data_IF_968149098118
#
_entry.id   IF_968149098118
#
_cell.length_a   1.000
_cell.length_b   1.000
_cell.length_c   1.000
_cell.angle_alpha   90.00
_cell.angle_beta   90.00
_cell.angle_gamma   90.00
#
_symmetry.space_group_name_H-M   'P 1'
#
loop_
_entity.id
_entity.type
_entity.pdbx_description
1 polymer ?
#
# COMPACT_ATOMS: atom_id res chain seq x y z
N UNK A 1 -49.48 -9.66 -30.81
CA UNK A 1 -48.55 -8.79 -29.77
C UNK A 1 -47.84 -10.01 -28.76
N UNK A 2 -46.97 -10.15 -28.74
CA UNK A 2 -45.70 -10.86 -27.71
C UNK A 2 -45.16 -10.64 -27.08
N UNK A 3 -45.21 -10.89 -25.76
CA UNK A 3 -44.79 -9.90 -24.77
C UNK A 3 -43.14 -10.67 -24.71
N UNK A 4 -42.02 -9.82 -25.16
CA UNK A 4 -40.25 -10.07 -24.94
C UNK A 4 -39.86 -10.13 -23.25
N UNK A 5 -40.32 -11.10 -23.17
CA UNK A 5 -39.67 -11.66 -21.88
C UNK A 5 -38.51 -12.11 -22.07
N UNK A 6 -37.41 -11.08 -21.80
CA UNK A 6 -36.11 -11.48 -21.88
C UNK A 6 -35.69 -12.10 -20.56
N UNK A 7 -35.27 -13.14 -21.12
CA UNK A 7 -34.58 -14.38 -20.16
C UNK A 7 -33.02 -14.05 -19.85
N UNK A 8 -32.80 -14.00 -18.82
CA UNK A 8 -31.45 -13.04 -18.24
C UNK A 8 -30.94 -14.78 -18.36
N UNK A 9 -30.21 -15.29 -18.81
CA UNK A 9 -29.36 -16.52 -18.52
C UNK A 9 -28.81 -16.28 -17.43
N UNK A 10 -28.84 -16.44 -16.14
CA UNK A 10 -27.93 -16.41 -14.97
C UNK A 10 -26.98 -17.74 -15.23
N UNK A 11 -25.68 -17.31 -15.61
CA UNK A 11 -24.45 -18.33 -15.78
C UNK A 11 -24.50 -19.52 -14.85
N UNK A 12 -24.79 -21.01 -15.26
CA UNK A 12 -24.91 -21.89 -14.32
C UNK A 12 -23.55 -22.71 -13.38
N UNK A 13 -22.49 -21.86 -13.56
CA UNK A 13 -21.52 -21.94 -12.74
C UNK A 13 -20.80 -20.41 -11.65
N UNK A 14 -21.93 -19.86 -10.92
CA UNK A 14 -21.29 -18.72 -10.17
C UNK A 14 -21.63 -19.97 -8.87
N UNK A 15 -20.43 -20.10 -8.73
CA UNK A 15 -19.47 -20.95 -7.65
C UNK A 15 -19.15 -19.72 -6.47
N UNK A 16 -20.54 -19.11 -5.71
CA UNK A 16 -20.16 -18.66 -4.59
C UNK A 16 -18.91 -18.66 -3.84
N UNK A 17 -18.41 -19.42 -3.27
CA UNK A 17 -16.56 -20.04 -3.02
C UNK A 17 -15.88 -19.57 -4.00
N UNK A 18 -15.80 -19.26 -5.44
CA UNK A 18 -14.84 -18.97 -5.96
C UNK A 18 -14.49 -17.01 -5.73
N UNK A 19 -15.83 -16.99 -5.26
CA UNK A 19 -16.20 -15.60 -5.37
C UNK A 19 -16.10 -14.92 -4.22
N UNK A 20 -15.87 -15.87 -3.16
CA UNK A 20 -15.81 -15.56 -1.46
C UNK A 20 -14.40 -15.90 -1.28
N UNK A 21 -13.86 -16.89 -1.84
CA UNK A 21 -12.14 -16.88 -2.12
C UNK A 21 -11.21 -15.60 -2.86
N UNK A 22 -12.20 -15.18 -3.89
CA UNK A 22 -11.42 -13.96 -4.65
C UNK A 22 -11.76 -12.54 -3.30
N UNK A 23 -12.71 -12.36 -2.87
CA UNK A 23 -12.79 -11.57 -1.80
C UNK A 23 -12.22 -11.87 -0.43
N UNK A 24 -11.78 -12.92 -0.30
CA UNK A 24 -11.05 -13.18 0.74
C UNK A 24 -9.10 -13.00 0.36
N UNK A 25 -9.09 -13.35 -0.72
CA UNK A 25 -7.35 -12.98 -0.97
C UNK A 25 -7.39 -11.22 -1.16
N UNK A 26 -8.96 -10.44 -1.35
CA UNK A 26 -8.95 -9.15 -1.62
C UNK A 26 -8.97 -8.35 -0.11
N UNK A 27 -9.09 -9.44 0.78
CA UNK A 27 -9.33 -9.13 2.19
C UNK A 27 -8.33 -9.10 3.27
N UNK A 28 -7.08 -10.02 2.57
CA UNK A 28 -5.79 -10.49 3.02
C UNK A 28 -5.01 -9.53 2.21
N UNK A 29 -5.18 -8.66 1.10
CA UNK A 29 -4.81 -7.54 0.88
C UNK A 29 -4.83 -6.16 1.44
N UNK A 30 -5.74 -6.29 2.35
CA UNK A 30 -5.58 -4.51 4.02
C UNK A 30 -4.94 -5.26 4.53
N UNK A 31 -3.00 -5.79 4.25
CA UNK A 31 -2.08 -6.19 4.61
C UNK A 31 -1.72 -4.56 5.32
N UNK A 32 -2.03 -4.07 6.62
CA UNK A 32 -0.86 -2.54 6.23
C UNK A 32 0.45 -3.19 7.32
N UNK A 33 1.53 -2.19 6.94
CA UNK A 33 2.58 -2.39 7.79
C UNK A 33 2.16 -1.10 9.10
N UNK A 34 2.02 -1.66 10.50
CA UNK A 34 1.80 -0.62 11.61
C UNK A 34 3.22 0.05 11.76
N UNK A 35 3.35 1.28 11.84
CA UNK A 35 4.48 2.74 11.93
C UNK A 35 4.13 2.46 13.72
N UNK A 36 4.97 3.63 13.73
CA UNK A 36 5.51 4.38 15.33
C UNK A 36 3.85 4.57 15.38
N UNK A 37 3.55 5.57 16.31
CA UNK A 37 2.21 6.57 16.46
C UNK A 37 1.93 7.67 15.86
N UNK A 38 3.72 8.09 15.36
CA UNK A 38 3.52 9.69 15.36
C UNK A 38 3.65 9.50 13.58
N UNK A 39 4.11 8.54 12.82
CA UNK A 39 4.11 8.40 11.65
C UNK A 39 2.98 7.28 11.19
N UNK A 40 2.71 7.69 9.79
CA UNK A 40 1.65 7.13 8.88
C UNK A 40 1.67 5.54 8.54
N UNK A 41 0.76 4.39 8.86
CA UNK A 41 1.14 3.33 8.51
C UNK A 41 0.79 3.06 7.42
N UNK A 42 1.44 2.50 6.58
CA UNK A 42 1.74 1.74 4.96
C UNK A 42 1.09 0.86 5.02
N UNK A 43 -0.04 0.60 3.52
CA UNK A 43 -0.58 0.14 2.93
C UNK A 43 -0.15 -0.41 2.27
N UNK A 44 -0.19 -2.29 2.22
CA UNK A 44 0.90 -3.03 1.42
C UNK A 44 0.34 -2.44 -0.01
N UNK A 45 -1.09 -2.91 -0.34
CA UNK A 45 -1.67 -2.91 -1.45
C UNK A 45 -1.88 -1.46 -2.31
N UNK A 46 -2.17 -0.55 -1.87
CA UNK A 46 -1.67 0.95 -1.95
C UNK A 46 -0.27 1.09 -2.70
N UNK A 47 0.64 0.71 -1.97
CA UNK A 47 2.66 0.91 -2.47
C UNK A 47 2.40 -0.22 -3.76
N UNK A 48 1.51 -1.40 -4.19
CA UNK A 48 1.66 -2.26 -5.06
C UNK A 48 1.32 -1.76 -6.12
N UNK A 49 -0.11 -0.71 -5.77
CA UNK A 49 -0.56 -0.06 -6.69
C UNK A 49 -0.05 0.87 -7.52
N UNK A 50 0.42 1.63 -6.63
CA UNK A 50 1.26 3.30 -6.91
C UNK A 50 2.31 3.06 -7.40
N UNK A 51 3.24 1.57 -7.61
CA UNK A 51 4.37 1.31 -7.69
C UNK A 51 4.50 0.50 -8.97
N UNK A 52 2.94 0.24 -9.38
CA UNK A 52 2.54 -0.67 -10.07
C UNK A 52 3.68 -2.07 -10.98
N UNK A 53 3.55 -2.63 -9.72
CA UNK A 53 4.22 -3.34 -9.65
C UNK A 53 3.04 -4.84 -10.07
N UNK A 54 4.15 -5.40 -10.90
CA UNK A 54 3.23 -7.03 -11.10
C UNK A 54 3.10 -7.92 -10.42
N UNK A 55 2.21 -8.95 -10.71
CA UNK A 55 2.29 -10.00 -9.69
C UNK A 55 3.61 -11.10 -9.79
N UNK A 56 5.07 -10.80 -9.92
CA UNK A 56 5.95 -11.43 -10.13
C UNK A 56 6.63 -11.24 -8.29
N UNK A 57 6.19 -9.69 -8.16
CA UNK A 57 7.07 -9.46 -6.74
C UNK A 57 6.01 -10.25 -5.26
N UNK A 58 6.43 -11.36 -4.64
CA UNK A 58 5.42 -11.87 -4.19
C UNK A 58 5.69 -10.57 -2.87
N UNK A 59 3.82 -11.19 -1.89
CA UNK A 59 3.68 -9.96 -0.55
C UNK A 59 4.88 -9.89 0.17
N UNK A 60 5.71 -11.07 0.63
CA UNK A 60 6.99 -11.15 1.57
C UNK A 60 8.06 -10.37 0.90
N UNK A 61 8.20 -10.15 -0.05
CA UNK A 61 9.31 -8.96 -0.73
C UNK A 61 8.91 -7.96 -1.06
N UNK A 62 7.74 -7.33 -0.99
CA UNK A 62 7.03 -6.18 -1.03
C UNK A 62 7.18 -5.67 0.82
N UNK A 63 7.15 -6.45 1.99
CA UNK A 63 7.20 -6.45 3.02
C UNK A 63 8.27 -6.76 3.29
N UNK A 64 9.47 -6.91 3.16
CA UNK A 64 10.60 -6.79 3.06
C UNK A 64 11.01 -5.07 2.85
N UNK A 65 10.59 -5.31 1.57
CA UNK A 65 11.14 -4.02 1.04
C UNK A 65 10.87 -2.58 1.85
N UNK A 66 9.11 -2.96 2.26
CA UNK A 66 8.56 -1.64 3.18
C UNK A 66 9.59 -1.22 4.22
N UNK A 67 9.60 -2.74 4.95
CA UNK A 67 10.07 -2.73 6.27
C UNK A 67 11.31 -1.80 6.44
N UNK A 68 12.17 -2.55 5.82
CA UNK A 68 13.84 -1.73 5.70
C UNK A 68 13.20 -0.21 5.42
N UNK A 69 12.36 0.41 4.34
CA UNK A 69 12.55 1.57 4.03
C UNK A 69 11.84 2.38 5.50
N UNK A 70 10.88 1.93 5.89
CA UNK A 70 10.02 2.27 6.91
C UNK A 70 11.16 2.63 7.74
N UNK A 71 11.99 1.90 7.85
CA UNK A 71 12.93 1.91 9.36
C UNK A 71 14.10 3.03 8.43
N UNK A 72 14.54 3.06 8.25
CA UNK A 72 15.26 4.25 7.32
C UNK A 72 14.86 5.74 7.07
N UNK A 73 13.65 5.64 7.24
CA UNK A 73 13.31 6.97 6.34
C UNK A 73 12.95 7.42 8.32
N UNK A 74 12.23 6.79 9.13
CA UNK A 74 11.90 7.03 10.43
C UNK A 74 13.30 7.17 11.05
N UNK A 75 14.41 6.84 11.04
CA UNK A 75 15.54 6.87 11.00
C UNK A 75 16.49 8.44 11.16
N UNK A 76 16.02 9.14 9.73
CA UNK A 76 16.47 9.97 9.11
C UNK A 76 15.51 11.24 9.69
N UNK A 77 14.48 11.06 9.97
CA UNK A 77 13.39 11.74 10.84
C UNK A 77 13.22 11.56 11.96
N UNK A 78 13.98 10.56 13.04
CA UNK A 78 14.32 10.77 14.19
C UNK A 78 14.15 12.29 14.88
N UNK A 79 15.58 12.99 14.93
CA UNK A 79 15.52 14.35 15.23
C UNK A 79 14.37 15.72 14.84
N UNK A 80 14.18 15.23 13.47
CA UNK A 80 12.24 15.96 13.56
C UNK A 80 11.90 15.48 14.39
N UNK A 81 11.25 14.44 14.42
CA UNK A 81 10.33 13.91 15.52
C UNK A 81 10.27 14.43 16.89
N UNK A 82 11.84 14.16 17.44
CA UNK A 82 12.08 14.69 18.80
C UNK A 82 11.55 16.35 18.63
N UNK A 83 11.96 17.04 17.99
CA UNK A 83 11.74 18.44 17.68
C UNK A 83 10.13 18.81 17.88
N UNK A 84 9.45 17.74 17.57
CA UNK A 84 8.01 18.23 17.13
C UNK A 84 6.89 18.24 18.70
N UNK A 85 6.01 18.83 18.79
CA UNK A 85 5.31 18.82 19.73
C UNK A 85 3.92 18.23 19.64
N UNK A 86 3.63 18.05 18.20
CA UNK A 86 2.64 17.13 17.94
C UNK A 86 2.50 15.39 17.85
N UNK A 87 1.42 15.02 18.48
CA UNK A 87 1.58 13.55 18.66
C UNK A 87 1.49 12.56 17.53
N UNK A 88 1.49 13.16 15.82
CA UNK A 88 1.09 12.15 15.26
C UNK A 88 1.44 13.65 13.76
N UNK A 89 2.25 13.27 12.63
CA UNK A 89 2.54 13.56 11.59
C UNK A 89 1.34 14.45 10.82
N UNK A 90 0.39 14.16 10.92
CA UNK A 90 -1.11 14.68 10.11
C UNK A 90 -1.73 16.08 10.94
N UNK A 91 -1.46 16.03 12.10
CA UNK A 91 -1.56 17.58 13.16
C UNK A 91 -0.82 18.26 12.81
N UNK A 92 0.43 18.10 12.23
CA UNK A 92 1.33 19.58 12.01
C UNK A 92 0.84 20.40 11.08
N UNK A 93 1.35 21.80 11.20
CA UNK A 93 0.89 22.64 10.35
C UNK A 93 1.48 22.47 9.11
N UNK A 94 0.52 21.82 8.18
CA UNK A 94 1.21 21.72 6.76
C UNK A 94 0.44 22.20 5.74
N UNK A 95 0.89 22.66 4.46
CA UNK A 95 -0.07 22.53 3.51
C UNK A 95 -1.17 21.56 3.34
N UNK A 96 -2.24 21.43 3.09
CA UNK A 96 -2.97 20.38 2.33
C UNK A 96 -3.30 20.14 0.84
N UNK A 97 -2.86 18.85 0.17
CA UNK A 97 -3.23 18.99 -1.06
C UNK A 97 -4.95 17.68 -1.17
N UNK A 98 -5.57 18.45 -1.72
CA UNK A 98 -6.99 17.66 -1.37
C UNK A 98 -7.38 17.80 0.02
N UNK A 99 -7.76 16.21 0.56
CA UNK A 99 -7.67 16.18 1.37
C UNK A 99 -6.73 15.07 2.10
N UNK A 100 -5.40 15.12 1.84
CA UNK A 100 -4.06 14.82 2.61
C UNK A 100 -3.35 15.61 3.05
N UNK A 101 -2.40 15.88 4.31
CA UNK A 101 -1.48 16.37 5.12
C UNK A 101 -0.15 16.48 3.54
N UNK A 102 0.56 17.26 3.08
CA UNK A 102 1.40 17.35 2.53
C UNK A 102 2.64 16.60 3.42
N UNK A 103 2.68 17.17 4.87
CA UNK A 103 3.65 16.15 5.28
C UNK A 103 3.79 14.39 5.43
N UNK A 104 2.32 14.26 5.38
CA UNK A 104 1.74 12.32 5.51
C UNK A 104 2.22 11.98 3.94
N UNK A 105 1.82 12.78 2.76
CA UNK A 105 2.23 12.56 1.48
C UNK A 105 3.61 12.16 1.24
N UNK A 106 4.50 13.55 1.78
CA UNK A 106 5.59 12.84 1.64
C UNK A 106 6.49 11.96 2.15
N UNK A 107 5.66 12.06 3.84
CA UNK A 107 6.45 10.59 4.23
C UNK A 107 6.04 9.44 3.28
N UNK A 108 5.01 8.83 2.70
CA UNK A 108 4.58 8.06 2.15
C UNK A 108 5.69 7.59 0.79
N UNK A 109 5.47 9.24 0.04
CA UNK A 109 6.06 8.99 -1.29
C UNK A 109 7.75 8.62 -0.74
N UNK A 110 8.58 8.91 0.46
CA UNK A 110 10.04 8.98 0.29
C UNK A 110 9.97 7.11 0.75
N UNK A 111 9.10 6.65 2.09
CA UNK A 111 9.38 4.97 1.79
C UNK A 111 9.14 4.44 0.79
N UNK A 112 8.17 5.03 -0.37
CA UNK A 112 7.54 4.15 -1.55
C UNK A 112 8.87 4.28 -2.48
N UNK A 113 9.52 5.50 -2.51
CA UNK A 113 10.60 5.68 -3.71
C UNK A 113 11.86 4.61 -3.21
N UNK A 114 11.98 4.67 -1.42
CA UNK A 114 12.91 3.50 -1.47
C UNK A 114 12.60 2.19 -1.32
N UNK A 115 11.50 2.43 -1.19
CA UNK A 115 11.32 0.26 -1.09
C UNK A 115 11.29 0.12 -2.59
N UNK A 116 11.26 0.94 -3.64
CA UNK A 116 11.04 0.48 -5.05
C UNK A 116 12.38 0.37 -5.33
N UNK A 117 13.64 1.27 -5.12
CA UNK A 117 14.83 1.37 -5.51
C UNK A 117 15.75 -0.57 -4.71
N UNK A 118 15.35 -0.40 -3.29
CA UNK A 118 15.85 -1.68 -2.85
C UNK A 118 15.11 -3.07 -3.53
N UNK A 119 14.23 -2.93 -3.89
CA UNK A 119 13.64 -3.82 -4.83
C UNK A 119 14.76 -4.39 -6.06
N UNK A 120 14.33 -3.12 -6.82
CA UNK A 120 14.71 -2.95 -8.16
C UNK A 120 16.29 -3.29 -8.16
N UNK A 121 17.12 -2.73 -7.25
CA UNK A 121 18.66 -3.21 -6.93
C UNK A 121 18.93 -4.77 -6.72
N UNK A 122 18.04 -5.07 -5.84
CA UNK A 122 17.95 -6.84 -5.65
C UNK A 122 17.37 -7.47 -6.55
N UNK A 123 16.38 -7.25 -7.70
CA UNK A 123 16.19 -7.76 -9.04
C UNK A 123 17.55 -7.53 -9.69
N UNK A 124 18.34 -6.77 -10.34
CA UNK A 124 19.56 -6.41 -11.00
C UNK A 124 20.11 -7.57 -10.37
N UNK A 125 20.86 -8.00 -9.35
CA UNK A 125 21.23 -8.97 -8.52
C UNK A 125 21.49 -10.40 -8.95
N UNK A 126 20.22 -10.71 -9.67
CA UNK A 126 19.80 -12.06 -9.57
C UNK A 126 19.72 -12.20 -11.38
N UNK A 127 19.54 -11.23 -11.95
CA UNK A 127 20.04 -11.14 -13.32
C UNK A 127 21.29 -11.28 -13.97
N UNK A 128 22.16 -11.88 -13.29
CA UNK A 128 24.03 -12.14 -13.60
C UNK A 128 24.11 -13.53 -13.37
#
# INVERSE_FOLDING_TARGET
MSDGTISIKIAHDYDMKSVQQAVERDKQDEEFIQNDEFFPNIVISEFRNASRLDGTVTIDRLKEALFESIASVNDELKEFRKKSTYATLAEMPSGMIGNQSVLVYRYKRAVYCLALANLYERYASYDT
#
